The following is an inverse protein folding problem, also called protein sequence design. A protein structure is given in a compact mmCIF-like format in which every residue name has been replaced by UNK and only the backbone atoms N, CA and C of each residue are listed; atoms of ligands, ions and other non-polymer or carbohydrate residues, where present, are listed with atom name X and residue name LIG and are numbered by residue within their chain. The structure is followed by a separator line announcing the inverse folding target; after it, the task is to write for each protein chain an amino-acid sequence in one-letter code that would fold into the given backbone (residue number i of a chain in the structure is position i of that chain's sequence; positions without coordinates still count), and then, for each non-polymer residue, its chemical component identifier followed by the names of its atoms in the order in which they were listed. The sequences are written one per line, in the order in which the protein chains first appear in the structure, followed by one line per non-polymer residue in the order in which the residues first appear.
data_IF_174108741584
#
_entry.id   IF_174108741584
#
_cell.length_a   1.000
_cell.length_b   1.000
_cell.length_c   1.000
_cell.angle_alpha   90.00
_cell.angle_beta   90.00
_cell.angle_gamma   90.00
#
_symmetry.space_group_name_H-M   'P 1'
#
loop_
_entity.id
_entity.type
_entity.pdbx_description
1 polymer ?
#
# COMPACT_ATOMS: atom_id res chain seq x y z
N UNK A 1 31.07 15.41 20.42
CA UNK A 1 30.71 14.47 19.23
C UNK A 1 29.49 14.76 18.81
N UNK A 2 29.39 15.35 17.52
CA UNK A 2 27.81 16.19 17.04
C UNK A 2 27.27 14.44 16.28
N UNK A 3 26.45 14.01 16.47
CA UNK A 3 25.10 13.08 15.54
C UNK A 3 25.03 13.48 14.72
N UNK A 4 25.33 13.68 13.23
CA UNK A 4 24.74 14.44 12.37
C UNK A 4 23.03 13.07 11.65
N UNK A 5 22.03 13.93 11.35
CA UNK A 5 20.81 13.66 11.23
C UNK A 5 20.77 12.58 10.14
N UNK A 6 20.54 11.23 10.16
CA UNK A 6 20.31 10.96 8.47
C UNK A 6 19.06 10.96 7.91
N UNK A 7 18.89 11.51 6.57
CA UNK A 7 17.91 11.59 5.66
C UNK A 7 17.42 10.74 5.01
N UNK A 8 16.43 10.63 4.92
CA UNK A 8 15.35 9.53 4.26
C UNK A 8 15.11 10.09 2.76
N UNK A 9 15.09 9.30 2.19
CA UNK A 9 14.40 9.42 0.34
C UNK A 9 13.15 9.77 0.49
N UNK A 10 12.30 10.86 0.30
CA UNK A 10 10.67 10.77 -0.09
C UNK A 10 10.53 10.08 -1.07
N UNK A 11 9.07 9.50 -0.91
CA UNK A 11 8.10 8.45 -1.59
C UNK A 11 6.87 8.79 -2.30
N UNK A 12 6.24 9.12 -1.18
CA UNK A 12 4.97 9.55 -0.88
C UNK A 12 4.52 10.14 0.11
N UNK A 13 3.51 11.57 -0.34
CA UNK A 13 3.06 12.34 0.64
C UNK A 13 1.40 12.25 1.14
N UNK A 14 0.62 12.29 2.08
CA UNK A 14 -0.70 12.47 2.44
C UNK A 14 -1.02 13.86 3.63
N UNK A 15 -1.77 14.24 2.90
CA UNK A 15 -1.59 15.45 3.71
C UNK A 15 -3.21 15.30 4.42
N UNK A 16 -4.07 14.94 3.95
CA UNK A 16 -5.21 14.28 4.50
C UNK A 16 -6.13 13.38 5.16
N UNK A 17 -5.39 12.01 4.79
CA UNK A 17 -5.75 10.85 5.10
C UNK A 17 -4.23 10.17 5.96
N UNK A 18 -3.73 10.33 7.33
CA UNK A 18 -2.56 10.19 7.82
C UNK A 18 -2.23 8.76 7.88
N UNK A 19 -0.94 8.35 7.23
CA UNK A 19 -0.19 7.19 7.30
C UNK A 19 -0.18 6.98 8.25
N UNK A 20 -0.28 5.28 8.73
CA UNK A 20 -0.45 4.80 9.80
C UNK A 20 0.56 3.38 9.98
N UNK A 21 0.00 2.71 8.67
CA UNK A 21 1.27 1.57 8.87
C UNK A 21 1.53 1.65 7.34
N UNK A 22 2.74 0.33 6.79
CA UNK A 22 3.42 -0.01 5.53
C UNK A 22 3.66 -1.24 5.84
N UNK A 23 3.61 -2.15 4.91
CA UNK A 23 4.52 -3.62 4.58
C UNK A 23 4.83 -3.34 2.71
N UNK A 24 6.09 -3.93 2.13
CA UNK A 24 6.07 -4.15 0.78
C UNK A 24 6.74 -5.18 0.67
N UNK A 25 6.52 -5.48 -0.35
CA UNK A 25 7.25 -6.90 -1.49
C UNK A 25 7.33 -6.58 -2.73
N UNK A 26 8.55 -7.56 -3.12
CA UNK A 26 8.29 -7.17 -4.87
C UNK A 26 7.78 -8.04 -5.50
N UNK A 27 7.19 -7.58 -6.77
CA UNK A 27 6.76 -8.49 -7.43
C UNK A 27 7.26 -8.20 -9.01
N UNK A 28 8.17 -9.40 -9.86
CA UNK A 28 7.96 -8.96 -10.85
C UNK A 28 8.93 -7.75 -11.06
N UNK A 29 10.11 -7.70 -9.92
CA UNK A 29 10.89 -6.68 -9.75
C UNK A 29 10.59 -4.85 -9.50
N UNK A 30 9.44 -4.81 -9.40
CA UNK A 30 8.25 -3.68 -9.65
C UNK A 30 7.94 -3.83 -7.41
N UNK A 31 8.86 -2.63 -7.29
CA UNK A 31 8.67 -2.22 -5.45
C UNK A 31 6.82 -1.97 -5.29
N UNK A 32 6.21 -2.91 -4.91
CA UNK A 32 4.79 -2.57 -4.01
C UNK A 32 5.06 -2.41 -2.66
N UNK A 33 4.25 -1.08 -2.09
CA UNK A 33 4.04 -0.53 -1.22
C UNK A 33 2.56 -0.74 -0.52
N UNK A 34 2.34 -0.93 0.61
CA UNK A 34 0.92 -0.89 0.84
C UNK A 34 0.56 -0.39 2.18
N UNK A 35 0.15 0.68 2.11
CA UNK A 35 0.25 1.64 3.18
C UNK A 35 -1.48 1.77 3.99
N UNK A 36 -1.90 1.54 5.06
CA UNK A 36 -2.64 1.52 5.61
C UNK A 36 -2.84 3.26 6.14
N UNK A 37 -3.87 3.37 6.88
CA UNK A 37 -4.47 5.06 7.09
C UNK A 37 -4.95 4.89 8.26
N UNK A 38 -5.44 6.59 8.69
CA UNK A 38 -6.18 6.59 10.00
C UNK A 38 -7.58 6.32 9.72
N UNK A 39 -8.10 6.66 8.43
CA UNK A 39 -9.68 6.27 8.21
C UNK A 39 -9.97 4.96 7.38
N UNK A 40 -8.54 3.89 7.52
CA UNK A 40 -9.42 2.62 7.40
C UNK A 40 -9.30 2.27 6.06
N UNK A 41 -8.34 2.91 4.99
CA UNK A 41 -8.05 2.67 3.86
C UNK A 41 -6.33 2.19 3.89
N UNK A 42 -7.00 0.86 3.00
CA UNK A 42 -5.04 1.06 2.36
C UNK A 42 -5.03 1.36 0.76
N UNK A 43 -3.61 2.10 1.18
CA UNK A 43 -3.03 2.75 -0.15
C UNK A 43 -2.38 1.39 -1.14
N UNK A 44 -1.99 1.55 -2.54
CA UNK A 44 -1.41 0.66 -3.14
C UNK A 44 -0.67 1.20 -3.93
N UNK A 45 0.55 1.26 -3.54
CA UNK A 45 2.17 2.08 -4.22
C UNK A 45 2.96 1.78 -4.67
N UNK A 46 3.32 1.43 -5.90
CA UNK A 46 4.34 1.26 -6.86
C UNK A 46 5.23 1.83 -7.03
N UNK A 47 6.29 1.60 -6.51
CA UNK A 47 7.71 2.54 -6.41
C UNK A 47 8.73 2.55 -7.35
N UNK A 48 8.97 3.26 -8.23
CA UNK A 48 9.75 3.07 -9.45
C UNK A 48 10.70 3.81 -9.44
N UNK A 49 11.59 3.98 -8.12
CA UNK A 49 13.05 4.22 -8.18
C UNK A 49 13.25 5.70 -7.07
N UNK A 50 14.59 5.75 -7.47
CA UNK A 50 15.31 6.79 -6.09
C UNK A 50 14.73 7.92 -6.04
N UNK A 51 14.34 8.21 -7.42
CA UNK A 51 14.35 9.42 -7.62
C UNK A 51 12.45 10.01 -8.54
N UNK A 52 11.91 9.64 -7.66
CA UNK A 52 10.77 10.20 -7.80
C UNK A 52 9.84 9.31 -8.95
N UNK A 53 9.60 8.35 -8.65
CA UNK A 53 7.53 8.17 -8.71
C UNK A 53 7.35 7.15 -8.23
N UNK A 54 6.31 7.55 -7.29
CA UNK A 54 5.63 6.62 -6.64
C UNK A 54 3.73 6.95 -7.18
N UNK A 55 3.30 5.65 -7.72
CA UNK A 55 2.13 5.88 -8.34
C UNK A 55 1.16 5.14 -7.68
N UNK A 56 0.14 5.72 -6.84
CA UNK A 56 -0.67 4.94 -6.51
C UNK A 56 -1.70 5.07 -6.94
N UNK A 57 -1.99 3.60 -7.64
CA UNK A 57 -2.94 2.70 -8.60
C UNK A 57 -4.14 2.36 -7.88
N UNK A 58 -4.30 2.53 -6.43
CA UNK A 58 -5.61 1.82 -6.36
C UNK A 58 -5.51 2.07 -4.44
N UNK A 59 -6.82 2.58 -4.01
CA UNK A 59 -7.34 2.91 -2.35
C UNK A 59 -8.47 2.11 -2.17
N UNK A 60 -8.25 1.44 -1.49
CA UNK A 60 -9.55 0.01 -0.77
C UNK A 60 -9.60 0.85 0.33
N UNK A 61 -11.33 0.80 0.70
CA UNK A 61 -11.64 0.61 2.52
C UNK A 61 -11.80 -0.89 2.78
N UNK A 62 -11.22 -1.18 3.87
CA UNK A 62 -10.80 -2.18 4.45
C UNK A 62 -11.09 -2.26 6.18
N UNK A 63 -11.08 -1.05 6.86
CA UNK A 63 -11.64 -1.17 8.19
C UNK A 63 -13.14 0.30 8.07
N UNK A 64 -14.22 0.16 8.40
CA UNK A 64 -14.85 1.15 9.19
C UNK A 64 -15.69 0.90 9.53
N UNK A 65 -15.94 1.74 11.07
CA UNK A 65 -14.66 2.88 11.14
C UNK A 65 -12.79 2.58 12.07
N UNK A 66 -12.32 3.58 11.82
CA UNK A 66 -11.02 3.51 12.44
C UNK A 66 -9.87 2.98 11.51
N UNK A 67 -8.68 3.19 12.08
CA UNK A 67 -7.64 3.45 11.91
C UNK A 67 -6.85 1.75 11.26
N UNK A 68 -6.26 1.47 10.47
CA UNK A 68 -5.30 0.51 10.28
C UNK A 68 -3.84 0.75 11.33
N UNK A 69 -3.73 -0.81 12.27
CA UNK A 69 -2.67 -0.70 13.08
C UNK A 69 -1.31 -1.37 12.20
N UNK A 70 -0.66 -1.09 12.95
CA UNK A 70 1.21 -1.48 12.39
C UNK A 70 0.83 -2.85 11.42
N UNK A 71 0.54 -3.82 12.10
CA UNK A 71 0.63 -5.12 12.08
C UNK A 71 -0.02 -5.46 11.01
N UNK A 72 0.72 -5.75 9.47
CA UNK A 72 0.00 -6.38 8.58
C UNK A 72 1.05 -7.79 7.68
N UNK A 73 0.45 -8.20 7.62
CA UNK A 73 1.27 -9.48 6.79
C UNK A 73 0.62 -10.23 5.84
N UNK A 74 1.60 -10.44 4.92
CA UNK A 74 1.44 -11.23 3.70
C UNK A 74 1.03 -12.80 3.91
N UNK A 75 -0.14 -13.45 3.37
CA UNK A 75 -0.33 -15.19 2.97
C UNK A 75 1.32 -15.02 2.71
N UNK A 76 1.66 -16.63 2.57
CA UNK A 76 2.86 -17.27 2.40
C UNK A 76 3.09 -17.53 1.09
N UNK A 77 1.89 -17.50 0.19
CA UNK A 77 1.78 -17.02 -1.52
C UNK A 77 1.84 -16.01 -1.70
N UNK A 78 1.79 -14.62 -1.15
CA UNK A 78 1.64 -13.31 -1.34
C UNK A 78 0.32 -13.08 -2.18
N UNK A 79 -0.66 -14.18 -1.70
CA UNK A 79 -2.55 -13.57 -2.87
C UNK A 79 -3.06 -12.56 -1.81
N UNK A 80 -2.66 -12.79 -0.28
CA UNK A 80 -3.62 -12.21 0.51
C UNK A 80 -2.90 -11.10 1.26
N UNK A 81 -3.14 -9.99 1.67
CA UNK A 81 -2.69 -9.23 2.70
C UNK A 81 -3.87 -9.45 3.82
N UNK A 82 -3.29 -9.41 5.18
CA UNK A 82 -3.92 -9.70 6.32
C UNK A 82 -3.41 -8.08 7.18
N UNK A 83 -4.76 -7.25 7.60
CA UNK A 83 -5.05 -6.15 7.75
C UNK A 83 -5.78 -5.55 9.00
N UNK A 84 -4.48 -5.70 10.19
CA UNK A 84 -5.15 -5.17 11.66
C UNK A 84 -6.06 -4.23 11.47
N UNK A 85 -7.14 -3.96 12.17
CA UNK A 85 -7.21 -2.95 13.54
C UNK A 85 -8.11 -3.10 14.98
N UNK A 86 -8.15 -2.07 15.45
CA UNK A 86 -8.73 -2.23 16.42
C UNK A 86 -9.68 -3.79 17.23
N UNK A 87 -10.82 -3.66 16.34
CA UNK A 87 -12.34 -4.42 16.46
C UNK A 87 -11.63 -5.67 15.42
N UNK A 88 -10.90 -6.05 14.12
CA UNK A 88 -11.33 -6.72 13.26
C UNK A 88 -9.80 -7.08 12.68
N UNK A 89 -9.25 -8.22 11.99
CA UNK A 89 -8.84 -8.92 11.42
C UNK A 89 -9.46 -8.76 9.58
N UNK A 90 -9.19 -8.13 8.71
CA UNK A 90 -9.67 -7.93 7.33
C UNK A 90 -8.56 -8.67 6.36
N UNK A 91 -8.93 -9.89 5.61
CA UNK A 91 -7.98 -10.43 4.91
C UNK A 91 -8.40 -10.14 3.06
N UNK A 92 -7.37 -8.90 2.53
CA UNK A 92 -7.80 -8.07 1.40
C UNK A 92 -6.70 -8.95 0.20
N UNK A 93 -6.80 -9.06 -0.64
CA UNK A 93 -6.95 -9.43 -2.03
C UNK A 93 -5.00 -8.49 -2.48
N UNK A 94 -4.31 -8.77 -2.58
CA UNK A 94 -2.99 -8.21 -3.18
C UNK A 94 -3.42 -7.70 -4.45
N UNK A 95 -4.16 -8.33 -5.05
CA UNK A 95 -4.53 -7.57 -7.01
C UNK A 95 -5.91 -8.18 -6.93
N UNK A 96 -6.41 -7.24 -7.56
CA UNK A 96 -8.17 -7.51 -7.93
C UNK A 96 -8.21 -6.95 -9.40
N UNK A 97 -7.15 -7.35 -10.09
CA UNK A 97 -7.49 -7.77 -11.79
C UNK A 97 -8.94 -7.42 -12.66
N UNK A 98 -9.25 -8.71 -12.28
CA UNK A 98 -10.80 -8.86 -12.74
C UNK A 98 -11.48 -8.14 -12.81
N UNK A 99 -11.59 -6.62 -11.94
CA UNK A 99 -12.37 -5.37 -11.90
C UNK A 99 -12.21 -4.81 -13.39
N UNK A 100 -11.53 -4.87 -13.90
CA UNK A 100 -11.26 -4.18 -15.41
C UNK A 100 -11.90 -4.77 -16.49
N UNK A 101 -12.69 -4.03 -17.64
CA UNK A 101 -13.32 -5.36 -18.41
C UNK A 101 -13.10 -4.46 -19.70
N UNK A 102 -11.88 -3.99 -19.46
CA UNK A 102 -11.72 -3.48 -20.95
C UNK A 102 -9.75 -3.93 -20.72
N UNK A 103 -9.08 -4.49 -22.13
CA UNK A 103 -7.63 -3.89 -22.07
C UNK A 103 -7.28 -2.88 -21.88
N UNK A 104 -8.08 -1.96 -22.38
CA UNK A 104 -7.27 -0.67 -21.63
C UNK A 104 -7.09 0.13 -20.48
N UNK A 105 -8.25 -0.72 -19.74
CA UNK A 105 -8.32 0.02 -18.66
C UNK A 105 -7.41 -1.17 -17.57
N UNK A 106 -7.29 -2.05 -17.78
CA UNK A 106 -6.15 -3.37 -17.61
C UNK A 106 -4.84 -2.47 -17.59
N UNK A 107 -4.58 -2.39 -18.74
CA UNK A 107 -3.31 -1.81 -19.12
C UNK A 107 -2.87 -0.74 -18.34
N UNK A 108 -4.02 -0.06 -18.32
CA UNK A 108 -3.79 1.71 -17.78
C UNK A 108 -4.09 1.83 -16.56
N UNK A 109 -4.55 1.06 -15.47
CA UNK A 109 -4.19 0.76 -14.37
C UNK A 109 -3.13 1.48 -13.37
N UNK A 110 -1.88 0.88 -13.80
CA UNK A 110 -0.71 0.54 -13.73
C UNK A 110 -0.69 -0.31 -12.04
N UNK A 111 -1.63 -0.53 -11.89
CA UNK A 111 -0.82 -1.98 -11.26
C UNK A 111 -0.14 -2.79 -11.96
N UNK A 112 1.02 -3.69 -11.43
CA UNK A 112 2.33 -4.29 -12.09
C UNK A 112 2.07 -5.74 -12.62
#
# INVERSE_FOLDING_TARGET
GVSDMVRGIPVFTEDRDRMTSVIAYVYKNHSLAFVGTKSGKLKKIRVDGPRGNALQYETVQVVDPGPVLRDMAFSKDHEQLYIMSERQLTRVPVESCGQYRSCGECLGSGDP
#
